data_IF_841200296922
#
_entry.id   IF_841200296922
#
_cell.length_a   1.000
_cell.length_b   1.000
_cell.length_c   1.000
_cell.angle_alpha   90.00
_cell.angle_beta   90.00
_cell.angle_gamma   90.00
#
_symmetry.space_group_name_H-M   'P 1'
#
loop_
_entity.id
_entity.type
_entity.pdbx_description
1 polymer ?
#
# COMPACT_ATOMS: atom_id res chain seq x y z
N UNK A 1 -43.82 -55.18 -17.11
CA UNK A 1 -42.40 -55.16 -18.46
C UNK A 1 -40.84 -54.75 -17.55
N UNK A 2 -40.40 -55.56 -17.71
CA UNK A 2 -39.17 -55.89 -18.22
C UNK A 2 -37.88 -54.92 -18.35
N UNK A 3 -37.02 -54.84 -18.14
CA UNK A 3 -35.76 -56.14 -17.76
C UNK A 3 -34.60 -55.63 -17.12
N UNK A 4 -33.98 -55.95 -16.27
CA UNK A 4 -32.50 -55.96 -15.18
C UNK A 4 -31.39 -56.00 -16.29
N UNK A 5 -30.37 -56.03 -16.28
CA UNK A 5 -29.41 -56.80 -16.99
C UNK A 5 -27.92 -55.90 -15.46
N UNK A 6 -27.45 -56.46 -14.30
CA UNK A 6 -26.30 -55.85 -13.57
C UNK A 6 -24.79 -56.45 -14.12
N UNK A 7 -23.85 -56.27 -13.36
CA UNK A 7 -22.84 -57.27 -13.27
C UNK A 7 -21.37 -56.31 -13.09
N UNK A 8 -21.00 -56.68 -11.83
CA UNK A 8 -20.12 -56.85 -10.89
C UNK A 8 -18.52 -55.76 -11.01
N UNK A 9 -17.79 -55.15 -9.71
CA UNK A 9 -16.83 -54.44 -9.59
C UNK A 9 -15.58 -55.35 -9.92
N UNK A 10 -14.25 -54.52 -9.70
CA UNK A 10 -13.95 -54.57 -8.31
C UNK A 10 -13.72 -52.84 -7.68
N UNK A 11 -13.54 -53.34 -6.73
CA UNK A 11 -12.53 -52.43 -5.13
C UNK A 11 -10.61 -52.83 -5.75
N UNK A 12 -10.44 -51.16 -5.58
CA UNK A 12 -9.20 -50.85 -5.50
C UNK A 12 -8.77 -49.91 -4.69
N UNK A 13 -8.15 -50.34 -3.61
CA UNK A 13 -7.65 -49.16 -2.24
C UNK A 13 -6.93 -48.53 -3.54
N UNK A 14 -6.19 -47.08 -3.44
CA UNK A 14 -4.80 -46.94 -3.34
C UNK A 14 -4.45 -45.52 -3.18
N UNK A 15 -4.03 -45.97 -2.20
CA UNK A 15 -3.13 -44.87 -0.95
C UNK A 15 -1.90 -44.20 -2.51
N UNK A 16 -1.06 -43.41 -2.05
CA UNK A 16 0.26 -42.85 -2.66
C UNK A 16 0.43 -42.07 -4.48
N UNK A 17 0.86 -41.33 -4.17
CA UNK A 17 2.23 -40.53 -3.75
C UNK A 17 2.07 -38.85 -4.49
N UNK A 18 2.29 -38.43 -3.42
CA UNK A 18 3.15 -37.00 -3.81
C UNK A 18 4.53 -37.27 -4.41
N UNK A 19 4.66 -36.77 -5.67
CA UNK A 19 5.85 -36.76 -5.95
C UNK A 19 6.41 -35.18 -5.80
N UNK A 20 7.37 -35.77 -4.71
CA UNK A 20 8.60 -34.97 -4.26
C UNK A 20 10.07 -35.83 -5.44
N UNK A 21 9.84 -34.93 -5.78
CA UNK A 21 11.55 -35.22 -6.86
C UNK A 21 12.32 -35.24 -5.99
N UNK A 22 13.20 -36.36 -5.40
CA UNK A 22 14.22 -36.86 -4.68
C UNK A 22 15.00 -37.18 -5.75
N UNK A 23 16.17 -36.42 -5.74
CA UNK A 23 16.89 -36.42 -6.68
C UNK A 23 17.81 -38.16 -6.55
N UNK A 24 17.81 -38.78 -7.17
CA UNK A 24 18.77 -40.41 -6.97
C UNK A 24 20.20 -40.19 -6.33
N UNK A 25 20.86 -40.96 -4.94
CA UNK A 25 21.63 -40.81 -4.72
C UNK A 25 23.10 -40.60 -5.44
N UNK A 26 22.89 -41.03 -6.71
CA UNK A 26 24.09 -41.16 -7.56
C UNK A 26 23.59 -39.60 -8.75
N UNK A 27 22.71 -39.67 -8.92
CA UNK A 27 22.51 -37.78 -9.28
C UNK A 27 23.20 -37.03 -7.99
N UNK A 28 22.81 -36.94 -7.11
CA UNK A 28 23.07 -35.92 -5.68
C UNK A 28 25.08 -36.29 -5.23
N UNK A 29 25.36 -37.35 -5.36
CA UNK A 29 26.76 -37.78 -5.93
C UNK A 29 27.39 -36.64 -7.01
N UNK A 30 26.66 -37.02 -8.01
CA UNK A 30 27.43 -36.22 -9.19
C UNK A 30 27.02 -34.58 -8.92
N UNK A 31 26.25 -34.44 -8.37
CA UNK A 31 26.35 -32.50 -8.32
C UNK A 31 27.33 -31.96 -7.04
N UNK A 32 27.34 -33.07 -6.23
CA UNK A 32 28.41 -32.53 -5.28
C UNK A 32 29.66 -32.38 -5.96
N UNK A 33 29.85 -33.56 -6.86
CA UNK A 33 31.67 -34.13 -7.75
C UNK A 33 31.76 -32.58 -8.63
N UNK A 34 30.78 -32.36 -9.24
CA UNK A 34 30.57 -31.07 -9.87
C UNK A 34 30.60 -29.94 -9.37
N UNK A 35 29.95 -29.80 -8.18
CA UNK A 35 30.26 -28.26 -7.31
C UNK A 35 31.62 -28.53 -6.85
N UNK A 36 32.39 -29.37 -6.35
CA UNK A 36 33.65 -29.77 -6.10
C UNK A 36 34.30 -29.48 -6.96
N UNK A 37 34.42 -29.73 -8.37
CA UNK A 37 35.40 -29.44 -9.35
C UNK A 37 35.26 -27.52 -9.67
N UNK A 38 33.93 -26.92 -8.93
CA UNK A 38 33.75 -25.37 -9.15
C UNK A 38 34.57 -25.12 -8.33
N UNK A 39 34.64 -25.56 -7.12
CA UNK A 39 34.83 -24.87 -5.58
C UNK A 39 36.29 -25.12 -4.96
N UNK A 40 37.52 -25.76 -5.47
CA UNK A 40 38.78 -25.96 -5.48
C UNK A 40 39.42 -24.65 -5.96
N UNK A 41 40.09 -23.44 -5.58
CA UNK A 41 41.23 -23.02 -5.85
C UNK A 41 42.31 -23.87 -6.19
N UNK A 42 43.37 -24.07 -7.41
CA UNK A 42 44.16 -24.25 -8.10
C UNK A 42 44.87 -24.05 -9.15
N UNK A 43 45.30 -22.56 -8.23
CA UNK A 43 46.17 -22.08 -9.31
C UNK A 43 47.73 -22.32 -8.82
N UNK A 44 47.98 -22.50 -10.31
CA UNK A 44 49.09 -21.45 -11.05
C UNK A 44 48.66 -21.15 -12.22
N UNK A 45 48.28 -20.01 -12.48
CA UNK A 45 47.94 -19.50 -14.21
C UNK A 45 47.98 -20.57 -15.28
N UNK A 46 46.86 -20.39 -15.65
CA UNK A 46 46.45 -21.28 -16.88
C UNK A 46 46.99 -20.32 -18.46
N UNK A 47 47.64 -21.11 -18.81
CA UNK A 47 48.85 -20.63 -20.06
C UNK A 47 47.19 -20.11 -21.20
N UNK A 48 47.03 -19.07 -21.86
CA UNK A 48 45.50 -18.52 -22.38
C UNK A 48 44.41 -19.05 -23.33
N UNK A 49 45.68 -20.19 -23.72
CA UNK A 49 44.87 -21.75 -24.59
C UNK A 49 44.49 -22.71 -23.42
N UNK A 50 44.75 -22.94 -22.11
CA UNK A 50 44.30 -23.40 -21.45
C UNK A 50 42.65 -23.29 -21.04
N UNK A 51 42.77 -22.46 -20.85
CA UNK A 51 41.04 -21.72 -20.93
C UNK A 51 40.01 -21.76 -21.52
N UNK A 52 40.88 -21.68 -22.78
CA UNK A 52 39.63 -21.87 -24.41
C UNK A 52 39.83 -23.07 -24.41
N UNK A 53 40.76 -24.32 -24.18
CA UNK A 53 40.45 -25.36 -24.50
C UNK A 53 39.41 -26.30 -23.90
N UNK A 54 39.37 -25.58 -22.16
CA UNK A 54 38.33 -25.67 -21.31
C UNK A 54 37.05 -25.64 -21.45
N UNK A 55 36.96 -24.41 -21.79
CA UNK A 55 35.48 -23.80 -22.47
C UNK A 55 34.99 -24.39 -23.30
N UNK A 56 36.15 -24.54 -24.33
CA UNK A 56 35.46 -25.51 -25.71
C UNK A 56 35.06 -26.77 -25.26
N UNK A 57 35.60 -27.29 -24.35
CA UNK A 57 35.59 -28.56 -24.01
C UNK A 57 34.10 -28.78 -23.13
N UNK A 58 33.95 -28.19 -22.39
CA UNK A 58 32.66 -27.79 -21.45
C UNK A 58 31.80 -26.98 -22.50
N UNK A 59 31.30 -26.93 -23.02
CA UNK A 59 30.74 -26.29 -24.50
C UNK A 59 30.04 -27.36 -25.55
N UNK A 60 31.65 -28.31 -26.06
CA UNK A 60 31.11 -29.70 -26.47
C UNK A 60 30.44 -30.22 -26.12
N UNK A 61 30.49 -30.54 -24.51
CA UNK A 61 30.23 -31.44 -23.24
C UNK A 61 28.48 -31.18 -23.23
N UNK A 62 27.99 -29.66 -23.05
CA UNK A 62 27.00 -29.35 -22.91
C UNK A 62 26.26 -29.55 -24.62
N UNK A 63 26.85 -29.30 -25.88
CA UNK A 63 26.56 -29.91 -26.87
C UNK A 63 25.89 -31.75 -26.99
N UNK A 64 27.09 -32.33 -26.97
CA UNK A 64 27.15 -33.92 -26.67
C UNK A 64 25.85 -34.13 -25.87
N UNK A 65 25.07 -33.61 -24.97
CA UNK A 65 24.43 -34.01 -23.82
C UNK A 65 22.89 -33.37 -24.37
N UNK A 66 22.88 -32.44 -25.37
CA UNK A 66 21.19 -32.25 -25.86
C UNK A 66 20.78 -33.27 -26.82
N UNK A 67 20.47 -34.72 -26.60
CA UNK A 67 19.43 -35.33 -27.78
C UNK A 67 18.37 -34.41 -27.92
N UNK A 68 17.44 -34.53 -28.96
CA UNK A 68 16.11 -34.18 -29.05
C UNK A 68 15.74 -33.89 -27.61
N UNK A 69 15.48 -32.73 -27.13
CA UNK A 69 14.53 -33.06 -25.65
C UNK A 69 13.02 -32.76 -26.17
N UNK A 70 12.56 -33.98 -26.72
CA UNK A 70 11.03 -34.52 -27.03
C UNK A 70 10.22 -33.91 -26.07
N UNK A 71 9.93 -32.54 -26.18
CA UNK A 71 8.66 -31.61 -25.76
C UNK A 71 7.67 -32.74 -25.22
N UNK A 72 7.87 -33.52 -24.14
CA UNK A 72 6.66 -33.86 -23.67
C UNK A 72 5.88 -32.76 -22.57
N UNK A 73 5.44 -31.63 -22.83
CA UNK A 73 5.41 -31.02 -21.95
C UNK A 73 4.11 -30.30 -22.81
N UNK A 74 2.51 -30.80 -21.77
CA UNK A 74 1.75 -29.14 -22.22
C UNK A 74 2.12 -29.04 -21.38
N UNK A 75 2.20 -27.80 -21.23
CA UNK A 75 2.52 -26.55 -21.25
C UNK A 75 1.69 -26.44 -19.18
N UNK A 76 1.71 -26.61 -18.44
CA UNK A 76 0.97 -27.19 -17.12
C UNK A 76 0.66 -25.37 -17.05
N UNK A 77 -0.32 -24.55 -17.16
CA UNK A 77 -0.19 -23.31 -16.86
C UNK A 77 0.09 -23.24 -15.05
N UNK A 78 1.47 -22.78 -14.83
CA UNK A 78 0.93 -22.83 -13.62
C UNK A 78 0.38 -21.45 -13.11
N UNK A 79 -0.52 -22.08 -12.03
CA UNK A 79 -1.60 -21.18 -11.08
C UNK A 79 -0.42 -20.45 -10.52
N UNK A 80 -1.20 -19.07 -10.45
CA UNK A 80 -0.44 -18.05 -9.34
C UNK A 80 -0.67 -18.53 -7.82
N UNK A 81 -1.70 -19.77 -7.55
CA UNK A 81 -2.02 -20.18 -6.15
C UNK A 81 -1.26 -21.38 -5.78
N UNK A 82 -0.63 -22.12 -7.07
CA UNK A 82 0.18 -23.06 -7.04
C UNK A 82 1.70 -22.89 -6.55
N UNK A 83 1.90 -21.63 -6.73
CA UNK A 83 3.53 -20.88 -6.34
C UNK A 83 3.37 -20.77 -4.33
N UNK A 84 4.69 -21.45 -4.16
CA UNK A 84 5.46 -21.33 -2.93
C UNK A 84 4.47 -19.50 -2.24
N UNK A 85 4.66 -19.68 -1.03
CA UNK A 85 3.80 -18.46 -0.24
C UNK A 85 4.81 -17.12 -1.04
N UNK A 86 6.12 -17.55 -0.52
CA UNK A 86 7.64 -16.54 -1.01
C UNK A 86 7.46 -15.92 -2.06
N UNK A 87 7.07 -16.99 -3.25
CA UNK A 87 7.28 -16.61 -4.62
C UNK A 87 6.33 -15.71 -4.78
N UNK A 88 4.59 -16.02 -4.13
CA UNK A 88 3.76 -15.34 -4.48
C UNK A 88 3.47 -13.97 -3.38
N UNK A 89 4.20 -13.94 -2.67
CA UNK A 89 4.42 -12.80 -1.76
C UNK A 89 5.27 -10.98 -2.34
N UNK A 90 6.73 -12.01 -2.91
CA UNK A 90 7.18 -11.28 -3.79
C UNK A 90 6.38 -10.88 -5.04
N UNK A 91 5.63 -11.84 -5.81
CA UNK A 91 4.89 -11.18 -7.07
C UNK A 91 4.00 -10.13 -6.58
N UNK A 92 3.33 -10.29 -5.60
CA UNK A 92 2.78 -9.26 -4.89
C UNK A 92 3.23 -7.58 -4.20
N UNK A 93 4.18 -7.60 -3.95
CA UNK A 93 5.13 -6.76 -3.65
C UNK A 93 5.31 -6.29 -5.11
N UNK A 94 5.99 -6.35 -5.79
CA UNK A 94 6.45 -6.26 -7.16
C UNK A 94 4.92 -5.70 -7.83
N UNK A 95 3.67 -6.27 -7.85
CA UNK A 95 3.01 -5.70 -8.63
C UNK A 95 1.86 -4.52 -8.22
N UNK A 96 1.69 -5.09 -6.63
CA UNK A 96 0.75 -4.23 -6.15
C UNK A 96 1.68 -3.40 -5.48
N UNK A 97 2.67 -2.71 -5.11
CA UNK A 97 3.13 -1.96 -4.03
C UNK A 97 3.81 -0.84 -5.01
N UNK A 98 3.42 0.32 -5.03
CA UNK A 98 3.56 1.47 -6.01
C UNK A 98 3.91 2.53 -5.16
N UNK A 99 3.87 2.87 -3.73
CA UNK A 99 4.11 3.80 -3.09
C UNK A 99 2.92 4.81 -2.88
N UNK A 100 2.16 5.54 -3.76
CA UNK A 100 1.04 5.89 -4.18
C UNK A 100 -0.14 6.03 -4.63
N UNK A 101 -0.97 5.68 -4.45
CA UNK A 101 -2.39 5.00 -5.41
C UNK A 101 -3.53 6.38 -4.74
N UNK A 102 -3.96 6.39 -5.69
CA UNK A 102 -4.89 7.50 -5.99
C UNK A 102 -6.37 6.67 -7.05
N UNK A 103 -6.89 6.17 -5.80
CA UNK A 103 -8.46 6.00 -6.41
C UNK A 103 -9.48 6.32 -7.01
N UNK A 104 -9.55 7.31 -7.31
CA UNK A 104 -10.50 7.53 -8.63
C UNK A 104 -9.57 8.44 -10.10
N UNK A 105 -10.20 7.73 -10.87
CA UNK A 105 -10.16 7.92 -12.37
C UNK A 105 -9.99 9.32 -12.56
N UNK A 106 -10.61 10.64 -11.82
CA UNK A 106 -10.93 11.74 -12.89
C UNK A 106 -10.43 12.47 -11.90
N UNK A 107 -10.06 13.39 -12.74
CA UNK A 107 -9.21 14.26 -12.43
C UNK A 107 -9.76 15.35 -11.24
N UNK A 108 -9.72 15.37 -9.77
CA UNK A 108 -10.04 16.11 -8.92
C UNK A 108 -9.36 17.64 -9.40
N UNK A 109 -9.92 19.05 -9.24
CA UNK A 109 -9.27 20.06 -8.70
C UNK A 109 -8.14 19.91 -7.50
N UNK A 110 -7.72 18.71 -6.97
CA UNK A 110 -6.95 18.62 -5.83
C UNK A 110 -5.32 18.60 -6.59
N UNK A 111 -4.65 19.68 -6.63
CA UNK A 111 -3.17 19.39 -6.79
C UNK A 111 -1.84 18.79 -6.30
N UNK A 112 -2.75 17.92 -5.43
CA UNK A 112 -2.14 16.41 -5.54
C UNK A 112 -1.81 15.20 -5.73
N UNK A 113 -3.21 15.55 -6.79
CA UNK A 113 -3.42 14.15 -7.95
C UNK A 113 -2.91 14.56 -9.43
N UNK A 114 -1.69 15.99 -9.35
CA UNK A 114 -1.62 15.80 -10.84
C UNK A 114 -0.62 15.49 -11.19
N UNK A 115 0.25 15.23 -10.26
CA UNK A 115 1.17 14.42 -10.66
C UNK A 115 0.81 13.00 -10.73
N UNK A 116 -0.61 12.15 -10.06
CA UNK A 116 -1.08 10.42 -10.61
C UNK A 116 -0.06 9.83 -11.83
N UNK A 117 -0.36 10.75 -12.81
CA UNK A 117 0.63 10.01 -13.87
C UNK A 117 2.18 9.19 -14.12
N UNK A 118 2.94 10.19 -12.97
CA UNK A 118 4.09 10.06 -13.03
C UNK A 118 4.52 8.54 -11.91
N UNK A 119 3.66 8.20 -11.05
CA UNK A 119 3.37 7.27 -10.46
C UNK A 119 2.82 5.42 -10.80
N UNK A 120 3.68 4.27 -10.92
CA UNK A 120 2.74 3.23 -11.69
C UNK A 120 1.75 3.08 -10.78
N UNK A 121 0.81 2.41 -11.92
CA UNK A 121 -0.16 1.86 -11.23
C UNK A 121 -0.39 0.40 -10.98
N UNK A 122 -0.85 0.05 -9.49
CA UNK A 122 -0.88 -1.31 -9.34
C UNK A 122 -1.62 -2.05 -10.32
N UNK A 123 -1.36 -3.53 -10.18
CA UNK A 123 -1.92 -4.36 -10.95
C UNK A 123 -3.05 -5.16 -10.02
N UNK A 124 -3.98 -4.13 -9.95
CA UNK A 124 -5.56 -4.62 -8.97
C UNK A 124 -6.25 -5.88 -9.54
N UNK A 125 -6.31 -6.49 -10.69
CA UNK A 125 -6.30 -7.59 -11.16
C UNK A 125 -6.22 -8.61 -10.20
N UNK A 126 -4.69 -8.95 -9.44
CA UNK A 126 -4.61 -9.83 -8.65
C UNK A 126 -5.24 -9.55 -7.16
N UNK A 127 -5.68 -8.84 -7.30
CA UNK A 127 -6.58 -8.21 -5.74
C UNK A 127 -7.96 -9.87 -6.05
N UNK A 128 -8.76 -9.43 -7.72
CA UNK A 128 -9.52 -10.08 -8.26
C UNK A 128 -9.46 -11.36 -8.58
N UNK A 129 -8.70 -12.45 -8.20
CA UNK A 129 -8.54 -13.71 -8.92
C UNK A 129 -8.70 -14.60 -8.17
N UNK A 130 -8.94 -14.63 -6.47
CA UNK A 130 -9.73 -15.68 -5.81
C UNK A 130 -9.80 -15.22 -4.00
N UNK A 131 -9.96 -15.52 -3.46
CA UNK A 131 -10.33 -15.30 -2.09
C UNK A 131 -8.92 -15.57 -1.87
N UNK A 132 -8.61 -16.63 -1.68
CA UNK A 132 -7.32 -17.04 -1.41
C UNK A 132 -6.15 -15.77 -1.34
N UNK A 133 -5.94 -15.53 -2.77
CA UNK A 133 -4.93 -14.48 -3.54
C UNK A 133 -5.61 -13.30 -2.79
N UNK A 134 -6.59 -12.80 -2.54
CA UNK A 134 -7.26 -11.60 -1.78
C UNK A 134 -6.89 -11.43 -0.60
N UNK A 135 -7.09 -12.42 0.44
CA UNK A 135 -6.76 -12.42 2.18
C UNK A 135 -4.88 -12.40 1.94
N UNK A 136 -4.43 -12.81 1.06
CA UNK A 136 -2.72 -12.97 1.17
C UNK A 136 -2.53 -11.29 0.36
N UNK A 137 -2.65 -10.95 -0.53
CA UNK A 137 -2.28 -9.89 -1.23
C UNK A 137 -2.78 -8.73 -0.92
N UNK A 138 -3.77 -8.48 0.15
CA UNK A 138 -4.55 -7.25 -0.07
C UNK A 138 -3.71 -6.56 1.70
N UNK A 139 -3.30 -7.41 2.49
CA UNK A 139 -2.75 -6.32 3.85
C UNK A 139 -1.35 -6.10 3.18
N UNK A 140 -0.62 -6.40 2.14
CA UNK A 140 0.52 -6.08 1.80
C UNK A 140 0.36 -4.70 0.75
N UNK A 141 -0.97 -4.98 0.05
CA UNK A 141 -1.57 -3.85 -0.84
C UNK A 141 -1.66 -2.31 -0.06
N UNK A 142 -2.84 -2.98 0.88
CA UNK A 142 -3.05 -1.43 1.91
C UNK A 142 -1.75 -0.71 2.51
N UNK A 143 -1.42 -1.76 3.40
CA UNK A 143 -0.28 -1.60 4.61
C UNK A 143 0.90 -0.86 3.70
N UNK A 144 1.44 -1.23 2.67
CA UNK A 144 2.51 -0.69 2.42
C UNK A 144 1.72 0.49 0.89
N UNK A 145 0.98 0.81 0.62
CA UNK A 145 0.81 2.05 0.08
C UNK A 145 0.15 2.94 1.15
N UNK A 146 1.01 4.32 0.59
CA UNK A 146 -0.14 5.72 0.68
C UNK A 146 -1.19 5.59 -0.20
N UNK A 147 -2.26 5.72 0.43
CA UNK A 147 -3.30 6.36 -0.27
C UNK A 147 -4.15 7.72 -0.35
N UNK A 148 -3.50 8.49 -1.15
CA UNK A 148 -3.95 9.83 -1.78
C UNK A 148 -5.88 10.45 -1.93
N UNK A 149 -6.35 10.25 -0.84
CA UNK A 149 -7.96 10.78 -0.88
C UNK A 149 -8.19 11.78 -1.74
N UNK A 150 -9.02 12.38 -3.10
CA UNK A 150 -9.16 13.51 -3.29
C UNK A 150 -9.77 14.39 -2.40
N UNK A 151 -10.45 15.49 -2.41
CA UNK A 151 -11.60 16.24 -1.77
C UNK A 151 -12.34 15.42 -1.74
N UNK A 152 -13.15 15.47 -0.53
CA UNK A 152 -14.56 14.36 -0.41
C UNK A 152 -15.77 15.30 -1.47
N UNK A 153 -15.84 14.50 -2.56
CA UNK A 153 -16.75 15.16 -3.06
C UNK A 153 -18.20 13.76 -2.31
N UNK A 154 -18.56 13.96 -0.95
CA UNK A 154 -19.89 13.17 -0.40
C UNK A 154 -18.89 11.62 -0.26
N UNK A 155 -20.60 10.95 0.22
CA UNK A 155 -20.44 9.96 0.58
C UNK A 155 -19.59 8.98 -0.28
N UNK A 156 -18.92 8.76 -1.19
CA UNK A 156 -18.60 7.83 -2.50
C UNK A 156 -17.19 7.54 -2.17
N UNK A 157 -16.42 8.66 -1.78
CA UNK A 157 -14.95 8.10 -1.29
C UNK A 157 -14.94 7.61 0.28
N UNK A 158 -15.44 7.59 1.39
CA UNK A 158 -15.95 7.13 2.29
C UNK A 158 -16.36 6.22 2.29
N UNK A 159 -17.24 5.70 0.70
CA UNK A 159 -18.00 4.47 0.86
C UNK A 159 -18.13 3.43 1.51
N UNK A 160 -16.67 3.16 2.24
CA UNK A 160 -16.55 1.86 3.15
C UNK A 160 -17.18 2.67 4.31
N UNK A 161 -17.65 3.31 4.74
CA UNK A 161 -18.55 3.99 6.11
C UNK A 161 -19.70 3.56 6.51
N UNK A 162 -20.43 3.08 4.55
CA UNK A 162 -21.15 1.66 4.93
C UNK A 162 -21.02 0.30 5.19
N UNK A 163 -21.14 0.01 6.66
CA UNK A 163 -21.15 -1.08 7.17
C UNK A 163 -21.13 -2.43 6.07
N UNK A 164 -22.20 -2.17 5.19
CA UNK A 164 -22.63 -3.11 4.14
C UNK A 164 -21.70 -3.03 2.67
N UNK A 165 -20.82 -3.54 3.15
CA UNK A 165 -20.30 -3.58 1.52
C UNK A 165 -18.87 -4.57 0.84
N UNK A 166 -18.33 -5.58 0.70
CA UNK A 166 -17.05 -6.20 -0.46
C UNK A 166 -16.20 -6.52 0.63
N UNK A 167 -15.01 -7.58 0.50
CA UNK A 167 -14.04 -8.21 1.31
C UNK A 167 -13.06 -6.64 1.21
N UNK A 168 -12.59 -6.17 0.25
CA UNK A 168 -12.18 -4.89 -0.38
C UNK A 168 -12.63 -3.86 0.92
N UNK A 169 -13.11 -3.41 1.30
CA UNK A 169 -13.59 -2.57 2.09
C UNK A 169 -13.56 -2.80 3.52
N UNK A 170 -14.02 -4.24 4.23
CA UNK A 170 -13.45 -4.62 5.39
C UNK A 170 -12.03 -4.81 5.54
N UNK A 171 -11.26 -5.60 4.05
CA UNK A 171 -9.74 -5.47 4.16
C UNK A 171 -8.86 -4.07 4.02
N UNK A 172 -9.55 -3.08 3.44
CA UNK A 172 -8.98 -1.65 3.37
C UNK A 172 -9.08 -0.86 4.73
N UNK A 173 -10.14 -1.26 5.53
CA UNK A 173 -10.11 -0.91 6.73
C UNK A 173 -9.26 -1.25 8.07
N UNK A 174 -9.06 -3.01 7.94
CA UNK A 174 -8.33 -3.35 9.07
C UNK A 174 -6.43 -3.32 8.58
N UNK A 175 -6.18 -3.18 7.39
CA UNK A 175 -5.04 -3.18 7.25
C UNK A 175 -4.29 -1.71 6.41
N UNK A 176 -5.04 -0.97 6.32
CA UNK A 176 -4.74 0.70 5.54
C UNK A 176 -3.99 1.20 6.93
N UNK A 177 -2.66 1.55 6.57
CA UNK A 177 -1.35 1.85 7.05
C UNK A 177 -1.32 3.45 7.13
N UNK A 178 -1.55 4.11 5.45
CA UNK A 178 -0.99 5.21 5.17
C UNK A 178 -2.03 5.60 4.61
N UNK A 179 -2.68 7.22 4.83
CA UNK A 179 -3.12 7.95 4.10
C UNK A 179 -2.48 9.56 4.12
N UNK A 180 -2.91 10.03 2.88
CA UNK A 180 -3.22 11.49 2.28
C UNK A 180 -4.31 12.01 2.18
N UNK A 181 -4.43 13.05 2.89
CA UNK A 181 -5.79 13.99 2.98
C UNK A 181 -5.73 15.19 2.64
N UNK A 182 -7.00 15.78 2.46
CA UNK A 182 -6.34 17.59 2.41
C UNK A 182 -7.75 17.85 2.90
N UNK A 183 -7.57 19.33 3.68
CA UNK A 183 -8.81 19.62 3.93
C UNK A 183 -8.98 21.09 3.44
N UNK A 184 -9.99 20.72 2.07
CA UNK A 184 -10.03 21.72 1.74
C UNK A 184 -11.70 21.63 1.64
N UNK A 185 -12.13 23.01 0.83
CA UNK A 185 -13.44 23.66 1.13
C UNK A 185 -14.51 22.92 -0.10
N UNK A 186 -13.90 22.12 -1.03
CA UNK A 186 -14.33 21.10 -1.87
C UNK A 186 -14.67 20.23 -1.53
N UNK A 187 -14.21 19.70 -0.53
CA UNK A 187 -14.83 18.66 0.39
C UNK A 187 -16.51 18.79 0.57
N UNK A 188 -16.93 19.75 0.41
CA UNK A 188 -18.18 19.99 0.59
C UNK A 188 -18.94 20.35 -0.37
N UNK A 189 -18.58 20.50 -2.17
CA UNK A 189 -18.97 20.94 -3.23
C UNK A 189 -20.43 20.84 -3.81
N UNK A 190 -20.91 19.43 -3.19
CA UNK A 190 -22.35 19.45 -3.40
C UNK A 190 -23.18 20.16 -2.99
N UNK A 191 -23.09 20.60 -1.70
CA UNK A 191 -23.99 21.43 -0.76
C UNK A 191 -23.56 23.17 -1.06
N UNK A 192 -21.88 23.27 -1.67
CA UNK A 192 -22.05 24.69 -2.35
C UNK A 192 -22.99 25.20 -3.29
N UNK A 193 -23.47 24.52 -4.01
CA UNK A 193 -24.45 24.80 -5.11
C UNK A 193 -25.94 24.76 -4.88
N UNK A 194 -26.10 23.88 -3.17
CA UNK A 194 -27.45 23.73 -2.64
C UNK A 194 -27.19 25.61 -1.61
N UNK A 195 -26.23 25.49 -0.73
CA UNK A 195 -26.00 27.01 -0.21
C UNK A 195 -26.57 28.09 -1.08
N UNK A 196 -26.14 28.02 -1.93
CA UNK A 196 -26.06 29.26 -2.84
C UNK A 196 -27.26 29.51 -3.54
N UNK A 197 -27.97 28.40 -3.64
CA UNK A 197 -29.77 28.49 -3.84
C UNK A 197 -30.66 29.16 -2.47
N UNK A 198 -30.17 28.20 -1.31
CA UNK A 198 -30.69 28.62 -0.35
C UNK A 198 -30.43 30.10 0.79
N UNK A 199 -29.43 30.83 -0.03
CA UNK A 199 -29.15 31.88 0.90
C UNK A 199 -28.83 31.75 2.20
N UNK A 200 -27.68 31.01 2.26
CA UNK A 200 -26.44 30.76 3.33
C UNK A 200 -26.05 31.80 3.58
N UNK A 201 -25.74 32.77 5.17
CA UNK A 201 -24.78 33.21 4.91
C UNK A 201 -23.50 32.88 5.24
N UNK A 202 -22.24 33.56 5.30
CA UNK A 202 -20.91 32.57 5.39
C UNK A 202 -20.47 31.70 7.11
N UNK A 203 -21.10 32.48 7.77
CA UNK A 203 -20.92 31.65 8.92
C UNK A 203 -21.85 30.22 9.09
N UNK A 204 -22.98 29.94 8.64
CA UNK A 204 -23.40 28.74 8.74
C UNK A 204 -22.63 27.43 7.18
N UNK A 205 -22.17 28.43 6.21
CA UNK A 205 -20.89 27.05 5.53
C UNK A 205 -20.81 26.96 6.09
N UNK A 206 -19.19 28.22 6.88
CA UNK A 206 -18.14 27.90 7.29
C UNK A 206 -18.30 26.51 8.22
N UNK A 207 -19.69 26.33 8.63
CA UNK A 207 -19.87 25.82 9.96
C UNK A 207 -20.07 24.28 9.24
N UNK A 208 -20.56 23.98 8.60
CA UNK A 208 -20.69 22.64 7.34
C UNK A 208 -19.83 22.23 6.83
N UNK A 209 -18.41 22.91 6.72
CA UNK A 209 -17.05 23.17 6.13
C UNK A 209 -16.63 22.01 7.27
N UNK A 210 -16.60 22.69 8.54
CA UNK A 210 -15.98 22.59 9.94
C UNK A 210 -16.24 20.88 10.19
N UNK A 211 -17.83 21.00 9.92
CA UNK A 211 -18.64 19.84 10.49
C UNK A 211 -17.72 18.76 9.63
N UNK A 212 -17.71 18.64 8.29
CA UNK A 212 -17.02 17.66 7.29
C UNK A 212 -15.66 17.64 7.54
N UNK A 213 -15.24 18.31 8.08
CA UNK A 213 -13.55 17.89 8.71
C UNK A 213 -13.72 17.47 9.81
N UNK A 214 -14.47 17.51 11.07
CA UNK A 214 -14.81 16.87 12.07
C UNK A 214 -15.11 15.38 11.74
N UNK A 215 -16.11 15.12 10.78
CA UNK A 215 -16.63 13.78 10.31
C UNK A 215 -15.73 13.20 10.01
N UNK A 216 -14.85 13.94 8.90
CA UNK A 216 -13.28 13.15 8.78
C UNK A 216 -12.08 12.61 9.17
N UNK A 217 -11.95 13.74 10.70
CA UNK A 217 -11.24 13.29 11.19
C UNK A 217 -11.57 12.20 12.15
N UNK A 218 -12.61 11.79 12.75
CA UNK A 218 -13.73 11.14 13.46
C UNK A 218 -13.40 9.75 12.64
N UNK A 219 -13.70 9.80 11.46
CA UNK A 219 -13.66 8.58 10.38
C UNK A 219 -12.04 7.85 10.79
N UNK A 220 -11.11 8.94 10.57
CA UNK A 220 -9.69 8.40 10.28
C UNK A 220 -9.56 7.53 12.02
N UNK A 221 -9.92 8.57 13.19
CA UNK A 221 -9.92 7.30 14.25
C UNK A 221 -10.61 5.87 14.85
N UNK A 222 -10.92 5.51 13.23
CA UNK A 222 -11.49 3.99 13.57
C UNK A 222 -10.33 3.29 12.54
N UNK A 223 -9.18 3.97 11.96
CA UNK A 223 -8.35 3.18 11.26
C UNK A 223 -7.32 2.80 11.43
N UNK A 224 -6.59 2.24 11.75
CA UNK A 224 -5.29 1.22 12.34
C UNK A 224 -4.20 2.40 11.88
N UNK A 225 -4.18 3.37 11.25
CA UNK A 225 -3.26 4.34 10.53
C UNK A 225 -1.76 4.15 11.49
N UNK A 226 -0.68 4.42 10.75
CA UNK A 226 0.61 4.60 10.99
C UNK A 226 1.04 5.97 10.58
N UNK A 227 0.83 6.21 9.62
CA UNK A 227 1.28 7.24 8.90
C UNK A 227 -0.38 8.18 8.19
N UNK A 228 -0.43 9.30 8.42
CA UNK A 228 -1.52 10.73 7.91
C UNK A 228 -0.73 11.74 7.10
N UNK A 229 -0.47 11.92 6.17
CA UNK A 229 -0.58 13.22 5.09
C UNK A 229 -1.28 14.19 5.34
N UNK A 230 -1.39 14.91 5.42
CA UNK A 230 -2.27 15.73 5.68
C UNK A 230 -1.79 17.28 4.98
N UNK A 231 -2.92 18.02 3.45
CA UNK A 231 -2.43 18.96 2.83
C UNK A 231 -3.11 20.29 3.06
N UNK A 232 -2.61 21.32 3.55
CA UNK A 232 -3.17 22.58 3.99
C UNK A 232 -3.03 23.66 2.65
N UNK A 233 -2.69 23.03 1.45
CA UNK A 233 -2.60 23.49 0.00
C UNK A 233 -3.76 23.96 -0.09
N UNK A 234 -5.20 23.82 -0.33
CA UNK A 234 -6.43 24.09 -1.04
C UNK A 234 -7.61 24.50 0.71
N UNK A 235 -6.52 24.64 1.72
CA UNK A 235 -7.65 25.16 2.91
C UNK A 235 -7.82 26.80 3.01
N UNK A 236 -8.96 27.23 2.28
CA UNK A 236 -9.43 28.24 1.88
C UNK A 236 -10.88 28.75 2.00
N UNK A 237 -10.93 29.84 2.72
CA UNK A 237 -12.93 30.25 2.50
C UNK A 237 -13.42 30.51 1.19
N UNK A 238 -14.65 30.41 0.52
CA UNK A 238 -15.20 30.22 -1.53
C UNK A 238 -15.80 31.87 -0.88
N UNK A 239 -16.39 32.07 -0.03
CA UNK A 239 -16.90 33.18 0.74
C UNK A 239 -16.18 34.81 0.53
N UNK A 240 -15.19 34.29 2.04
CA UNK A 240 -14.63 35.66 2.52
C UNK A 240 -12.90 35.54 1.81
N UNK A 241 -12.48 34.06 0.97
CA UNK A 241 -11.27 34.28 0.77
C UNK A 241 -9.92 33.84 1.23
N UNK A 242 -10.53 33.70 2.68
CA UNK A 242 -9.55 33.93 3.95
C UNK A 242 -9.36 32.50 4.21
N UNK A 243 -7.74 32.41 4.55
CA UNK A 243 -7.01 31.23 5.01
C UNK A 243 -7.44 30.68 6.28
N UNK A 244 -7.61 29.26 5.74
CA UNK A 244 -8.55 28.37 7.22
C UNK A 244 -7.42 27.34 7.71
N UNK A 245 -6.13 27.66 7.26
CA UNK A 245 -5.38 26.32 7.66
C UNK A 245 -5.11 26.14 9.52
N UNK A 246 -5.00 27.12 10.13
CA UNK A 246 -4.81 27.34 11.61
C UNK A 246 -6.31 26.74 12.16
N UNK A 247 -7.65 26.88 11.64
CA UNK A 247 -9.02 26.14 12.16
C UNK A 247 -8.89 24.41 11.85
N UNK A 248 -8.13 24.33 10.61
CA UNK A 248 -7.95 23.40 9.65
C UNK A 248 -7.41 21.81 11.01
N UNK A 249 -6.26 22.95 11.01
CA UNK A 249 -5.13 22.00 12.12
C UNK A 249 -5.94 21.87 13.47
N UNK A 250 -6.72 22.56 14.16
CA UNK A 250 -7.14 23.13 15.47
C UNK A 250 -8.22 21.32 15.57
N UNK A 251 -8.78 21.40 14.02
CA UNK A 251 -9.85 20.35 13.99
C UNK A 251 -9.02 18.62 14.16
N UNK A 252 -7.89 19.10 13.66
CA UNK A 252 -7.21 17.52 13.30
C UNK A 252 -6.27 17.42 14.50
N UNK A 253 -6.01 18.14 15.61
CA UNK A 253 -5.24 18.03 16.50
C UNK A 253 -6.58 17.65 17.92
N UNK A 254 -7.87 17.93 17.64
CA UNK A 254 -8.14 17.69 18.75
C UNK A 254 -9.29 16.11 18.51
N UNK A 255 -8.90 15.74 17.59
CA UNK A 255 -9.92 14.84 17.41
C UNK A 255 -8.93 13.47 17.00
N UNK A 256 -7.65 13.68 16.66
CA UNK A 256 -6.25 12.88 15.64
C UNK A 256 -6.07 11.75 17.27
N UNK A 257 -5.45 10.79 16.47
CA UNK A 257 -5.34 9.36 17.41
C UNK A 257 -3.87 9.28 17.84
N UNK A 258 -3.95 8.45 18.91
CA UNK A 258 -2.54 8.08 19.98
C UNK A 258 -1.49 7.22 18.10
N UNK A 259 -0.31 7.11 18.77
CA UNK A 259 0.19 6.24 17.72
C UNK A 259 0.68 6.61 16.23
N UNK A 260 0.01 7.65 16.02
CA UNK A 260 0.32 8.04 14.38
C UNK A 260 1.02 9.19 13.94
N UNK A 261 1.56 8.67 12.95
CA UNK A 261 2.86 9.89 12.42
C UNK A 261 1.98 10.59 11.62
N UNK A 262 2.21 12.26 11.37
CA UNK A 262 1.22 12.89 11.43
C UNK A 262 2.91 13.62 9.72
N UNK A 263 2.52 13.82 8.97
CA UNK A 263 2.89 15.14 8.22
C UNK A 263 2.28 16.23 7.22
N UNK A 264 2.39 17.10 7.96
CA UNK A 264 1.72 18.54 7.22
C UNK A 264 2.47 19.14 6.44
N UNK A 265 1.46 19.26 4.88
CA UNK A 265 2.26 20.21 3.92
C UNK A 265 1.49 21.09 3.60
N UNK A 266 1.56 21.89 2.53
CA UNK A 266 0.98 22.79 1.62
C UNK A 266 0.68 24.39 2.68
N UNK A 267 2.12 24.51 3.26
CA UNK A 267 1.86 25.86 4.23
C UNK A 267 1.72 27.19 3.14
N UNK A 268 1.39 28.06 2.99
CA UNK A 268 1.56 29.45 2.12
C UNK A 268 2.45 30.15 2.05
N UNK A 269 3.13 30.45 3.48
CA UNK A 269 4.42 31.06 3.77
C UNK A 269 5.18 30.64 4.78
N UNK A 270 6.35 30.95 5.42
CA UNK A 270 7.22 30.60 6.78
C UNK A 270 5.97 31.30 8.20
N UNK A 271 5.50 32.26 7.83
CA UNK A 271 4.62 32.80 8.75
C UNK A 271 3.58 31.62 8.98
N UNK A 272 2.57 31.12 8.61
CA UNK A 272 1.45 30.36 8.76
C UNK A 272 1.84 28.81 9.07
N UNK A 273 3.52 28.32 8.38
CA UNK A 273 4.50 27.24 9.21
C UNK A 273 4.87 27.80 10.63
N UNK A 274 5.07 28.68 11.08
CA UNK A 274 5.77 29.40 12.23
C UNK A 274 4.36 28.92 13.94
N UNK A 275 3.39 29.72 12.70
CA UNK A 275 1.63 29.70 13.78
C UNK A 275 1.68 28.31 14.05
N UNK A 276 1.72 26.90 12.71
CA UNK A 276 0.99 26.13 12.62
C UNK A 276 1.57 24.93 14.00
N UNK A 277 3.45 25.53 13.70
CA UNK A 277 4.65 24.59 14.71
C UNK A 277 3.96 25.25 15.67
N UNK A 278 3.51 26.65 16.58
CA UNK A 278 3.48 26.95 17.92
C UNK A 278 2.24 26.50 18.38
N UNK A 279 1.10 26.06 17.19
CA UNK A 279 -0.21 25.84 18.08
C UNK A 279 0.16 24.04 18.16
N UNK A 280 0.62 23.18 17.62
CA UNK A 280 1.20 21.75 17.67
C UNK A 280 1.71 21.91 19.01
N UNK A 281 3.26 23.05 19.24
CA UNK A 281 3.93 22.60 21.08
C UNK A 281 3.22 23.24 21.76
N UNK A 282 1.99 24.02 21.56
CA UNK A 282 0.96 24.24 22.84
C UNK A 282 0.30 23.52 23.07
N UNK A 283 -0.12 22.76 22.01
CA UNK A 283 -1.26 21.08 22.67
C UNK A 283 -0.23 20.05 23.55
N UNK A 284 1.41 20.29 22.76
CA UNK A 284 2.33 19.40 23.57
C UNK A 284 2.23 19.64 25.36
N UNK A 285 2.20 20.56 25.16
CA UNK A 285 3.02 21.59 26.80
C UNK A 285 1.72 21.40 27.53
N UNK A 286 0.44 21.65 26.93
CA UNK A 286 -1.10 21.47 27.80
C UNK A 286 -1.34 19.92 28.29
N UNK A 287 -0.43 19.22 28.48
CA UNK A 287 -0.73 18.02 28.27
C UNK A 287 -1.86 17.20 27.54
N UNK A 288 -1.75 16.71 26.19
CA UNK A 288 -2.58 16.36 25.38
C UNK A 288 -4.28 15.86 25.87
N UNK A 289 -5.22 16.16 25.44
CA UNK A 289 -6.86 15.53 25.35
C UNK A 289 -5.93 13.69 25.30
N UNK A 290 -6.04 12.89 26.35
CA UNK A 290 -6.21 11.64 26.56
C UNK A 290 -5.00 11.33 26.96
N UNK A 291 -4.07 12.18 27.53
CA UNK A 291 -2.79 11.89 28.01
C UNK A 291 -1.66 11.04 26.79
N UNK A 292 -1.21 12.10 25.79
CA UNK A 292 -0.33 11.77 24.43
C UNK A 292 0.84 12.98 24.39
N UNK A 293 2.07 12.19 24.22
CA UNK A 293 3.52 12.52 24.13
C UNK A 293 3.47 12.75 22.43
N UNK A 294 3.90 14.45 22.59
CA UNK A 294 4.13 15.01 20.99
C UNK A 294 5.64 14.89 20.89
N UNK A 295 6.46 13.38 19.62
CA UNK A 295 7.48 13.50 19.49
C UNK A 295 7.60 14.36 18.34
N UNK A 296 8.50 15.42 18.38
CA UNK A 296 8.73 16.30 16.88
C UNK A 296 10.05 15.58 16.56
N UNK A 297 9.63 15.26 14.77
CA UNK A 297 10.43 15.26 13.56
C UNK A 297 10.69 16.31 13.02
N UNK A 298 11.29 17.68 13.39
CA UNK A 298 11.66 18.79 12.49
C UNK A 298 12.20 18.91 11.45
N UNK A 299 11.66 19.49 10.39
CA UNK A 299 12.63 20.10 9.13
C UNK A 299 13.17 19.11 7.70
N UNK A 300 12.39 18.93 6.93
CA UNK A 300 13.14 18.62 5.86
C UNK A 300 12.63 20.15 4.77
N UNK A 301 13.46 20.50 4.38
CA UNK A 301 13.14 21.06 3.24
C UNK A 301 13.03 20.47 2.01
N UNK A 302 12.05 19.99 1.45
CA UNK A 302 12.22 19.61 0.32
C UNK A 302 13.20 20.65 -0.76
N UNK A 303 13.78 19.43 -2.08
CA UNK A 303 14.55 20.93 -3.04
C UNK A 303 13.44 21.87 -3.88
N UNK A 304 12.11 21.94 -3.25
CA UNK A 304 11.43 22.86 -4.15
C UNK A 304 11.22 23.97 -2.82
N UNK A 305 12.18 24.21 -2.12
CA UNK A 305 11.93 25.04 -0.61
C UNK A 305 10.34 24.90 -0.19
N UNK A 306 9.60 24.03 -0.01
CA UNK A 306 8.35 24.01 0.55
C UNK A 306 8.35 23.29 1.82
N UNK A 307 7.78 24.00 2.78
CA UNK A 307 7.77 23.55 4.46
C UNK A 307 7.02 22.43 4.48
N UNK A 308 7.59 21.26 5.12
CA UNK A 308 6.84 20.29 5.66
C UNK A 308 6.91 20.44 7.20
N UNK A 309 5.85 19.64 8.18
CA UNK A 309 6.22 19.51 9.21
C UNK A 309 5.40 17.95 10.01
N UNK A 310 6.12 17.30 10.32
CA UNK A 310 6.29 16.31 10.70
C UNK A 310 5.90 16.25 12.17
N UNK A 311 4.92 15.44 13.03
CA UNK A 311 5.03 15.26 14.55
C UNK A 311 4.79 13.76 14.47
N UNK A 312 5.03 13.07 15.15
CA UNK A 312 4.10 11.78 15.98
C UNK A 312 3.50 12.18 17.39
N UNK A 313 2.51 11.49 17.29
CA UNK A 313 1.37 11.37 18.51
C UNK A 313 1.71 10.10 18.69
N UNK A 314 2.04 10.09 20.24
CA UNK A 314 2.40 8.87 21.11
C UNK A 314 1.42 8.78 22.23
N UNK A 315 0.83 7.46 22.89
CA UNK A 315 0.50 7.63 24.41
C UNK A 315 1.43 7.93 25.20
N UNK A 316 0.63 8.32 26.26
CA UNK A 316 1.69 8.72 27.28
C UNK A 316 2.58 7.23 27.80
N UNK A 317 3.66 6.81 28.39
CA UNK A 317 4.17 6.19 28.98
C UNK A 317 3.38 6.12 30.71
N UNK A 318 2.50 4.92 30.81
CA UNK A 318 1.98 4.11 31.61
C UNK A 318 3.59 3.68 32.66
N UNK A 319 3.49 5.23 33.82
CA UNK A 319 4.87 5.46 34.96
C UNK A 319 3.96 3.58 35.88
N UNK A 320 4.31 2.44 35.26
CA UNK A 320 4.56 1.47 36.13
C UNK A 320 5.17 1.64 37.39
#
# INVERSE_FOLDING_TARGET
MSTNNQIIGPVASAVTAVANQEFTPEQLERIKSVVNCLITPSDPVPTPGAAVTEFLRTQDLMRARIGPIIPSYKPQRLRLVQLPAEIRNQIYRYRLVVGKIFPGSQKYEDNRTDERFNYQKPQNQLLQVCRQGFNKAAPLYFAKNTFVLPYDRGAGFWSWRTRRSSLVTRSGFTNLKSLSITFSMYSGMTELREAFKCGYDDDAFEDEIFDTWKDTVELLSYLNLTLLEVSLADCWCSFCHSRKASLALEVLLNYIQCNLRVVITGFKNVREFREVKKMIEAKRTQGGIHGQTWGAEFEQKDDEDKYKLAFQVCDEPVEE
#
